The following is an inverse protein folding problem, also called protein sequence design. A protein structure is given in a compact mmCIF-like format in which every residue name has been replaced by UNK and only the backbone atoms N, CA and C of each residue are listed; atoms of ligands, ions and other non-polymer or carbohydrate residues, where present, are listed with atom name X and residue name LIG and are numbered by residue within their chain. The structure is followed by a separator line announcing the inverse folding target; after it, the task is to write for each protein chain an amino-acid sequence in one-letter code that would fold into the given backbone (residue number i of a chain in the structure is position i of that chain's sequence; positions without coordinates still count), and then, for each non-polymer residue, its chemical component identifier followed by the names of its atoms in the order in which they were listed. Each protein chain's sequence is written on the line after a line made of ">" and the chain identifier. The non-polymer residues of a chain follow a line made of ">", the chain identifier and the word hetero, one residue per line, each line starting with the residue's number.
data_IF_354247238193
#
_entry.id   IF_354247238193
#
_cell.length_a   1.000
_cell.length_b   1.000
_cell.length_c   1.000
_cell.angle_alpha   90.00
_cell.angle_beta   90.00
_cell.angle_gamma   90.00
#
_symmetry.space_group_name_H-M   'P 1'
#
loop_
_entity.id
_entity.type
_entity.pdbx_description
1 polymer ?
#
# COMPACT_ATOMS: atom_id res chain seq x y z
N UNK A 1 -9.14 8.20 -11.63
CA UNK A 1 -9.28 7.84 -10.22
C UNK A 1 -9.94 8.90 -10.01
N UNK A 2 -10.66 9.86 -9.79
CA UNK A 2 -10.61 11.41 -9.09
C UNK A 2 -11.47 11.24 -7.81
N UNK A 3 -10.34 11.28 -6.44
CA UNK A 3 -10.98 11.16 -5.42
C UNK A 3 -11.71 12.34 -4.65
N UNK A 4 -12.32 13.45 -5.96
CA UNK A 4 -12.40 14.96 -5.78
C UNK A 4 -13.80 15.00 -5.30
N UNK A 5 -14.28 15.61 -3.75
CA UNK A 5 -14.98 16.35 -3.35
C UNK A 5 -15.11 17.38 -3.69
N UNK A 6 -15.95 18.16 -4.67
CA UNK A 6 -16.46 19.81 -5.18
C UNK A 6 -14.43 20.26 -5.82
N UNK A 7 -13.92 19.60 -6.64
CA UNK A 7 -12.99 19.63 -7.00
C UNK A 7 -11.66 19.56 -5.93
N UNK A 8 -11.81 18.99 -4.94
CA UNK A 8 -10.27 19.06 -3.64
C UNK A 8 -10.59 17.67 -3.64
N UNK A 9 -9.11 17.03 -4.04
CA UNK A 9 -8.51 16.10 -3.64
C UNK A 9 -8.40 15.79 -1.90
N UNK A 10 -8.98 14.85 -1.20
CA UNK A 10 -8.41 14.67 0.11
C UNK A 10 -7.19 14.53 0.47
N UNK A 11 -6.30 15.38 1.45
CA UNK A 11 -4.73 15.79 1.40
C UNK A 11 -4.12 14.36 2.20
N UNK A 12 -4.96 13.18 2.57
CA UNK A 12 -4.63 11.67 3.14
C UNK A 12 -3.72 11.30 2.29
N UNK A 13 -3.66 11.65 1.07
CA UNK A 13 -2.87 10.64 -0.45
C UNK A 13 -0.91 10.99 0.35
N UNK A 14 -0.96 12.02 0.65
CA UNK A 14 0.35 12.01 1.45
C UNK A 14 0.94 11.37 2.16
N UNK A 15 0.23 11.24 3.00
CA UNK A 15 0.19 9.92 4.34
C UNK A 15 0.23 8.69 4.18
N UNK A 16 0.61 8.08 2.59
CA UNK A 16 0.12 6.79 2.35
C UNK A 16 1.48 6.12 2.57
N UNK A 17 1.56 5.13 3.19
CA UNK A 17 3.04 4.75 3.79
C UNK A 17 3.63 3.98 3.00
N UNK A 18 2.45 3.05 1.85
CA UNK A 18 2.73 1.68 1.13
C UNK A 18 1.69 2.01 0.14
N UNK A 19 0.93 2.18 -0.21
CA UNK A 19 -0.22 2.26 -1.07
C UNK A 19 0.06 2.81 -2.28
N UNK A 20 0.31 2.60 -3.50
CA UNK A 20 0.44 3.47 -5.25
C UNK A 20 2.40 3.09 -4.72
N UNK A 21 3.21 2.90 -4.37
CA UNK A 21 4.44 2.27 -4.03
C UNK A 21 5.10 0.83 -4.10
N UNK A 22 4.40 -0.11 -5.12
CA UNK A 22 4.80 -0.86 -5.67
C UNK A 22 6.23 -1.10 -6.45
N UNK A 23 6.97 -1.67 -5.99
CA UNK A 23 8.33 -1.92 -6.54
C UNK A 23 9.26 -0.88 -5.76
N UNK A 24 9.17 -0.12 -4.79
CA UNK A 24 9.55 0.95 -3.80
C UNK A 24 10.06 0.65 -2.95
N UNK A 25 10.84 1.07 -2.60
CA UNK A 25 11.41 1.20 -1.03
C UNK A 25 10.49 1.00 0.21
N UNK A 26 10.13 0.69 1.34
CA UNK A 26 9.49 0.72 2.67
C UNK A 26 10.14 1.79 3.16
N UNK A 27 8.77 2.32 3.53
CA UNK A 27 9.58 3.30 4.32
C UNK A 27 10.50 3.42 5.92
N UNK A 28 10.14 1.97 6.61
CA UNK A 28 10.53 1.60 7.56
C UNK A 28 11.83 0.55 7.30
N UNK A 29 11.34 -0.03 6.60
CA UNK A 29 12.38 -1.34 6.93
C UNK A 29 13.61 -1.58 5.55
N UNK A 30 13.00 -0.14 4.59
CA UNK A 30 14.05 -0.77 3.24
C UNK A 30 13.43 -1.54 2.30
N UNK A 31 12.97 -2.46 2.48
CA UNK A 31 12.60 -3.58 1.40
C UNK A 31 11.60 -3.45 0.28
N UNK A 32 11.80 -4.24 -0.73
CA UNK A 32 10.91 -3.69 -1.63
C UNK A 32 9.55 -4.21 -1.46
N UNK A 33 8.46 -3.05 -1.74
CA UNK A 33 6.81 -3.59 -1.77
C UNK A 33 6.58 -4.19 -2.50
N UNK A 34 5.46 -5.03 -2.76
CA UNK A 34 5.29 -5.79 -3.73
C UNK A 34 3.68 -4.99 -3.86
N UNK A 35 3.18 -5.43 -4.77
CA UNK A 35 1.81 -4.87 -5.43
C UNK A 35 1.44 -6.89 -5.64
N UNK A 36 -0.12 -7.20 -4.97
CA UNK A 36 -0.44 -8.61 -5.44
C UNK A 36 -1.89 -8.27 -5.06
N UNK A 37 -2.75 -9.34 -5.91
CA UNK A 37 -4.06 -9.39 -5.48
C UNK A 37 -4.56 -10.65 -4.55
N UNK A 38 -5.27 -10.05 -4.08
CA UNK A 38 -6.14 -11.06 -2.91
C UNK A 38 -7.54 -11.27 -3.13
N UNK A 39 -8.45 -11.93 -3.48
CA UNK A 39 -10.02 -12.00 -3.57
C UNK A 39 -10.32 -11.15 -4.32
N UNK A 40 -9.71 -10.93 -5.39
CA UNK A 40 -9.80 -9.61 -6.62
C UNK A 40 -9.61 -7.96 -6.37
N UNK A 41 -8.80 -7.90 -5.08
CA UNK A 41 -8.70 -6.65 -4.99
C UNK A 41 -7.04 -6.27 -4.83
N UNK A 42 -6.73 -5.45 -5.60
CA UNK A 42 -4.90 -4.84 -5.22
C UNK A 42 -4.64 -4.64 -4.59
N UNK A 43 -3.20 -5.82 -3.67
CA UNK A 43 -3.11 -4.88 -2.12
C UNK A 43 -1.94 -4.45 -2.25
N UNK A 44 -1.38 -3.66 -1.29
CA UNK A 44 0.18 -3.79 -0.86
C UNK A 44 0.84 -4.25 0.14
N UNK A 45 2.08 -4.93 -0.05
CA UNK A 45 2.31 -5.59 0.86
C UNK A 45 3.92 -5.43 1.17
N UNK A 46 4.46 -5.36 2.49
CA UNK A 46 5.95 -5.23 2.99
C UNK A 46 6.37 -6.48 3.13
N UNK A 47 6.74 -7.68 2.75
CA UNK A 47 6.90 -8.85 3.36
C UNK A 47 7.80 -9.09 4.26
N UNK A 48 8.47 -7.49 4.98
CA UNK A 48 9.53 -7.97 6.30
C UNK A 48 8.68 -7.24 7.32
N UNK A 49 8.14 -6.34 7.04
CA UNK A 49 7.18 -5.60 7.75
C UNK A 49 5.48 -5.85 8.15
N UNK A 50 5.15 -6.72 7.55
CA UNK A 50 3.89 -7.32 7.24
C UNK A 50 3.81 -8.83 7.26
N UNK A 51 3.96 -9.36 8.69
CA UNK A 51 4.11 -10.55 8.67
C UNK A 51 2.61 -11.61 8.37
N UNK A 52 3.12 -12.57 7.57
CA UNK A 52 1.72 -13.63 6.91
C UNK A 52 1.66 -14.72 8.58
N UNK A 53 0.46 -14.21 9.30
CA UNK A 53 0.23 -15.45 9.87
C UNK A 53 -1.05 -16.00 9.87
N UNK A 54 0.18 -17.39 9.45
CA UNK A 54 -0.90 -18.60 9.10
C UNK A 54 -1.47 -18.87 10.20
N UNK A 55 -2.50 -19.60 9.97
CA UNK A 55 -3.05 -20.47 11.19
C UNK A 55 -2.50 -22.17 11.32
N UNK A 56 -1.91 -22.48 12.58
CA UNK A 56 -1.42 -23.24 12.76
C UNK A 56 -3.02 -24.16 13.13
#
# INVERSE_FOLDING_TARGET
>A
MDFSVNGESGRYANYLSIYGRSKQSCLTCKNKIKKMKVAGRGTYVCTKCQKVYGKR
#
